data_IF_116606251789
#
_entry.id   IF_116606251789
#
_cell.length_a   1.000
_cell.length_b   1.000
_cell.length_c   1.000
_cell.angle_alpha   90.00
_cell.angle_beta   90.00
_cell.angle_gamma   90.00
#
_symmetry.space_group_name_H-M   'P 1'
#
loop_
_entity.id
_entity.type
_entity.pdbx_description
1 polymer ?
#
# COMPACT_ATOMS: atom_id res chain seq x y z
N UNK A 1 -5.08 46.02 10.42
CA UNK A 1 -3.73 44.73 10.16
C UNK A 1 -3.68 44.03 9.19
N UNK A 2 -2.94 44.44 8.35
CA UNK A 2 -2.92 43.73 6.52
C UNK A 2 -1.66 42.68 7.09
N UNK A 3 -1.76 41.34 6.33
CA UNK A 3 -0.28 40.43 6.33
C UNK A 3 -0.82 40.09 4.55
N UNK A 4 -0.14 40.95 3.93
CA UNK A 4 -0.23 40.04 2.81
C UNK A 4 0.97 39.59 2.46
N UNK A 5 1.06 38.21 2.58
CA UNK A 5 2.58 37.16 2.26
C UNK A 5 2.09 36.87 0.83
N UNK A 6 2.28 38.06 -0.05
CA UNK A 6 3.09 37.34 -1.62
C UNK A 6 4.70 37.81 -1.56
N UNK A 7 5.30 36.90 -1.40
CA UNK A 7 6.83 36.99 -1.35
C UNK A 7 6.82 36.09 -2.70
N UNK A 8 7.37 37.42 -4.10
CA UNK A 8 7.78 36.84 -5.27
C UNK A 8 9.42 37.16 -4.95
N UNK A 9 9.76 35.63 -5.58
CA UNK A 9 11.04 35.64 -4.89
C UNK A 9 11.37 35.51 -7.11
N UNK A 10 11.70 36.66 -7.79
CA UNK A 10 12.22 36.59 -8.55
C UNK A 10 13.71 36.71 -8.49
N UNK A 11 14.57 35.88 -8.08
CA UNK A 11 16.05 35.59 -8.51
C UNK A 11 16.38 35.54 -10.05
N UNK A 12 16.73 36.81 -10.21
CA UNK A 12 17.81 36.86 -11.83
C UNK A 12 18.35 35.82 -11.45
N UNK A 13 18.78 34.86 -12.38
CA UNK A 13 19.30 33.53 -12.67
C UNK A 13 20.04 33.68 -14.09
N UNK A 14 20.79 34.01 -14.61
CA UNK A 14 21.38 34.54 -15.82
C UNK A 14 21.19 33.15 -17.21
N UNK A 15 20.41 32.24 -16.66
CA UNK A 15 20.53 30.56 -17.32
C UNK A 15 18.96 30.45 -17.50
N UNK A 16 19.10 30.75 -19.20
CA UNK A 16 17.44 30.09 -19.68
C UNK A 16 16.93 29.19 -19.15
N UNK A 17 15.63 29.10 -18.52
CA UNK A 17 15.20 27.93 -17.65
C UNK A 17 15.37 27.02 -18.72
N UNK A 18 15.06 25.35 -18.24
CA UNK A 18 14.99 24.46 -19.67
C UNK A 18 13.24 24.18 -19.33
N UNK A 19 12.62 24.47 -18.62
CA UNK A 19 11.05 24.58 -18.06
C UNK A 19 10.29 25.77 -18.42
N UNK A 20 9.39 25.39 -19.93
CA UNK A 20 8.45 26.32 -20.31
C UNK A 20 8.27 27.20 -19.17
N UNK A 21 7.52 28.44 -18.99
CA UNK A 21 6.86 29.15 -17.96
C UNK A 21 5.51 28.72 -18.03
N UNK A 22 4.83 28.51 -18.84
CA UNK A 22 3.27 27.82 -18.97
C UNK A 22 3.15 26.85 -18.44
N UNK A 23 4.34 26.06 -18.11
CA UNK A 23 4.34 24.36 -17.27
C UNK A 23 3.74 25.23 -15.83
N UNK A 24 2.67 24.72 -15.64
CA UNK A 24 2.19 24.70 -13.96
C UNK A 24 1.37 23.54 -13.44
N UNK A 25 0.90 23.76 -12.29
CA UNK A 25 0.71 22.44 -11.83
C UNK A 25 -0.70 22.51 -12.36
N UNK A 26 -1.52 23.17 -12.31
CA UNK A 26 -3.00 23.39 -12.48
C UNK A 26 -3.13 22.24 -13.94
N UNK A 27 -2.15 22.32 -14.98
CA UNK A 27 -2.73 21.37 -15.80
C UNK A 27 -2.52 19.85 -16.02
N UNK A 28 -2.15 19.67 -14.64
CA UNK A 28 -2.16 17.94 -14.73
C UNK A 28 -3.51 17.50 -13.69
N UNK A 29 -4.00 18.23 -12.95
CA UNK A 29 -4.94 17.79 -11.67
C UNK A 29 -6.50 17.17 -12.18
N UNK A 30 -6.69 17.01 -13.99
CA UNK A 30 -7.67 15.88 -14.58
C UNK A 30 -7.02 14.53 -15.04
N UNK A 31 -5.49 14.91 -15.47
CA UNK A 31 -5.04 13.89 -15.43
C UNK A 31 -4.10 13.11 -14.00
N UNK A 32 -4.14 13.84 -12.87
CA UNK A 32 -4.06 13.04 -11.70
C UNK A 32 -4.95 12.59 -10.97
N UNK A 33 -6.33 13.23 -11.29
CA UNK A 33 -7.83 12.75 -11.14
C UNK A 33 -8.25 11.35 -11.51
N UNK A 34 -7.94 10.85 -12.84
CA UNK A 34 -7.65 9.67 -13.65
C UNK A 34 -6.47 8.47 -12.97
N UNK A 35 -5.35 8.86 -12.59
CA UNK A 35 -4.63 8.39 -12.53
C UNK A 35 -5.01 7.90 -10.68
N UNK A 36 -5.27 8.88 -9.71
CA UNK A 36 -5.81 8.31 -8.48
C UNK A 36 -6.93 9.41 -8.10
N UNK A 37 -7.93 8.14 -7.76
CA UNK A 37 -9.25 8.38 -8.08
C UNK A 37 -9.19 9.11 -6.69
N UNK A 38 -9.09 8.98 -5.31
CA UNK A 38 -9.16 9.95 -3.62
C UNK A 38 -7.73 11.48 -4.32
N UNK A 39 -7.43 11.58 -5.17
CA UNK A 39 -6.62 12.89 -5.29
C UNK A 39 -8.14 14.14 -4.77
N UNK A 40 -7.13 15.22 -4.17
CA UNK A 40 -8.10 16.00 -3.61
C UNK A 40 -7.40 17.30 -4.03
N UNK A 41 -5.94 17.37 -4.00
CA UNK A 41 -5.23 18.69 -4.10
C UNK A 41 -3.73 18.49 -4.45
N UNK A 42 -3.19 19.43 -5.52
CA UNK A 42 -1.64 19.44 -5.40
C UNK A 42 -1.27 20.38 -3.97
N UNK A 43 -0.15 19.53 -3.46
CA UNK A 43 0.27 20.63 -2.10
C UNK A 43 1.83 21.26 -2.87
N UNK A 44 1.99 20.34 -3.21
CA UNK A 44 3.64 20.77 -3.99
C UNK A 44 3.67 20.17 -5.44
N UNK A 45 4.58 21.16 -6.09
CA UNK A 45 5.04 20.99 -7.97
C UNK A 45 6.46 21.54 -8.28
N UNK A 46 7.26 20.45 -8.47
CA UNK A 46 8.37 20.42 -9.01
C UNK A 46 8.28 20.30 -10.81
N UNK A 47 9.02 20.60 -11.45
CA UNK A 47 9.60 20.49 -12.66
C UNK A 47 10.70 20.42 -13.34
N UNK A 48 11.49 19.96 -13.41
CA UNK A 48 13.25 19.92 -14.23
C UNK A 48 13.35 19.32 -15.40
N UNK A 49 14.35 19.50 -16.13
CA UNK A 49 14.90 18.96 -16.87
C UNK A 49 15.05 17.42 -16.42
N UNK A 50 14.41 16.57 -17.53
CA UNK A 50 14.71 15.07 -17.06
C UNK A 50 15.97 14.42 -17.00
N UNK A 51 17.00 15.12 -18.19
CA UNK A 51 18.38 14.53 -18.31
C UNK A 51 19.16 14.89 -17.55
N UNK A 52 20.36 14.65 -17.70
CA UNK A 52 21.82 15.27 -17.18
C UNK A 52 22.18 16.06 -18.90
N UNK A 53 23.03 17.12 -18.42
CA UNK A 53 23.58 17.49 -19.63
C UNK A 53 24.79 16.57 -20.46
N UNK A 54 24.31 16.70 -21.79
CA UNK A 54 25.30 15.53 -22.60
C UNK A 54 24.38 14.32 -23.18
N UNK A 55 23.40 14.20 -22.45
CA UNK A 55 22.42 13.12 -23.26
C UNK A 55 21.35 13.73 -24.54
N UNK A 56 22.08 14.17 -26.09
CA UNK A 56 21.71 14.81 -26.79
C UNK A 56 20.54 14.47 -27.78
N UNK A 57 19.54 13.58 -26.91
CA UNK A 57 18.14 13.05 -27.81
C UNK A 57 17.08 13.19 -27.48
N UNK A 58 16.73 13.39 -26.27
CA UNK A 58 15.45 13.79 -25.36
C UNK A 58 15.48 15.30 -24.51
N UNK A 59 16.65 16.33 -25.15
CA UNK A 59 16.51 17.48 -24.26
C UNK A 59 15.65 18.37 -23.59
N UNK A 60 14.16 17.59 -24.50
CA UNK A 60 12.54 18.39 -24.08
C UNK A 60 11.96 17.76 -22.75
N UNK A 61 12.41 16.40 -22.45
CA UNK A 61 11.68 15.81 -21.30
C UNK A 61 12.06 16.61 -20.56
N UNK A 62 10.52 16.30 -19.49
CA UNK A 62 10.51 17.67 -18.25
C UNK A 62 10.02 16.45 -16.90
N UNK A 63 10.73 16.52 -15.97
CA UNK A 63 10.47 15.55 -14.59
C UNK A 63 9.48 16.57 -13.99
N UNK A 64 8.31 15.93 -14.22
CA UNK A 64 7.31 16.57 -12.61
C UNK A 64 7.18 15.93 -11.94
N UNK A 65 7.35 16.31 -10.56
CA UNK A 65 6.69 15.31 -9.34
C UNK A 65 6.01 16.74 -8.60
N UNK A 66 5.08 15.73 -7.91
CA UNK A 66 3.66 16.05 -7.47
C UNK A 66 3.95 15.87 -5.46
N UNK A 67 3.84 16.34 -4.77
CA UNK A 67 2.64 15.79 -3.56
C UNK A 67 1.74 15.99 -3.65
N UNK A 68 0.58 15.24 -3.67
CA UNK A 68 -0.57 15.58 -3.72
C UNK A 68 -1.69 15.03 -1.92
N UNK A 69 -2.53 15.92 -1.97
CA UNK A 69 -3.47 15.52 -1.13
C UNK A 69 -4.25 14.60 -1.13
N UNK A 70 -4.74 13.19 -0.77
CA UNK A 70 -5.64 12.46 -1.13
C UNK A 70 -6.94 12.75 -0.06
N UNK A 71 -7.90 12.28 -0.40
CA UNK A 71 -9.38 12.25 -0.16
C UNK A 71 -8.99 11.26 1.60
N UNK A 72 -9.78 12.19 2.50
CA UNK A 72 -9.28 11.23 3.82
C UNK A 72 -10.21 9.97 3.21
N UNK A 73 -9.72 8.67 3.84
CA UNK A 73 -10.15 7.71 3.72
C UNK A 73 -11.10 7.32 5.32
N UNK A 74 -12.30 7.78 5.06
CA UNK A 74 -13.41 7.49 5.97
C UNK A 74 -12.26 6.05 6.94
N UNK A 75 -12.46 6.32 7.97
CA UNK A 75 -12.31 5.63 9.04
C UNK A 75 -13.38 4.24 8.89
N UNK A 76 -13.31 3.10 8.64
CA UNK A 76 -14.89 2.03 8.80
C UNK A 76 -14.96 2.02 10.29
N UNK A 77 -16.58 2.23 9.78
CA UNK A 77 -17.66 2.10 11.15
C UNK A 77 -17.30 0.99 11.81
N UNK A 78 -17.89 0.67 12.73
CA UNK A 78 -18.10 -0.86 13.31
C UNK A 78 -19.10 -1.52 11.95
N UNK A 79 -19.98 -0.96 11.93
CA UNK A 79 -21.20 -1.72 10.78
C UNK A 79 -20.08 -1.96 8.95
N UNK A 80 -18.87 -0.98 8.87
CA UNK A 80 -18.35 -1.36 7.71
C UNK A 80 -17.55 -2.34 7.98
N UNK A 81 -16.80 -2.46 9.07
CA UNK A 81 -15.78 -3.62 10.11
C UNK A 81 -16.78 -4.94 9.34
N UNK A 82 -17.96 -4.99 9.94
CA UNK A 82 -18.56 -6.21 10.06
C UNK A 82 -19.12 -6.88 8.27
N UNK A 83 -20.08 -5.82 7.82
CA UNK A 83 -19.51 -6.07 6.29
C UNK A 83 -18.29 -6.34 5.39
N UNK A 84 -17.44 -5.93 5.93
CA UNK A 84 -16.07 -6.17 5.40
C UNK A 84 -15.43 -7.60 5.98
N UNK A 85 -16.13 -8.09 6.95
CA UNK A 85 -15.22 -8.95 7.55
C UNK A 85 -16.23 -10.32 6.48
N UNK A 86 -17.77 -10.39 6.52
CA UNK A 86 -18.66 -10.83 6.19
C UNK A 86 -18.53 -11.08 4.76
N UNK A 87 -18.19 -9.91 3.57
CA UNK A 87 -17.87 -9.91 2.49
C UNK A 87 -16.28 -10.30 1.91
N UNK A 88 -15.46 -10.43 3.22
CA UNK A 88 -13.93 -10.74 3.00
C UNK A 88 -13.76 -12.42 3.74
N UNK A 89 -14.66 -12.89 4.03
CA UNK A 89 -14.89 -13.89 5.05
C UNK A 89 -14.31 -14.71 5.30
N UNK A 90 -13.33 -15.05 4.05
CA UNK A 90 -12.62 -16.08 3.12
C UNK A 90 -10.76 -15.72 3.70
N UNK A 91 -10.35 -14.65 4.08
CA UNK A 91 -9.56 -13.68 4.68
C UNK A 91 -9.45 -14.26 6.04
N UNK A 92 -10.29 -14.25 6.75
CA UNK A 92 -10.42 -14.41 7.91
C UNK A 92 -10.11 -15.95 8.32
N UNK A 93 -10.48 -16.81 7.58
CA UNK A 93 -10.12 -18.50 7.31
C UNK A 93 -9.17 -18.63 7.22
N UNK A 94 -8.49 -18.18 5.55
CA UNK A 94 -6.55 -18.15 5.16
C UNK A 94 -6.20 -17.56 6.37
N UNK A 95 -6.10 -16.54 7.10
CA UNK A 95 -5.12 -16.17 8.08
C UNK A 95 -5.70 -17.39 9.29
N UNK A 96 -6.45 -17.39 9.58
CA UNK A 96 -6.24 -18.45 10.53
C UNK A 96 -5.56 -19.94 10.34
N UNK A 97 -5.78 -20.36 9.12
CA UNK A 97 -4.87 -21.54 9.00
C UNK A 97 -3.35 -21.05 8.43
N UNK A 98 -3.40 -20.22 7.77
CA UNK A 98 -1.59 -19.98 7.49
C UNK A 98 -1.13 -19.32 8.73
N UNK A 99 -1.25 -17.71 8.68
CA UNK A 99 -0.05 -16.97 9.49
C UNK A 99 -0.25 -17.41 10.85
N UNK A 100 -1.54 -17.84 11.47
CA UNK A 100 -1.42 -18.41 13.18
C UNK A 100 -0.60 -19.02 13.25
N UNK A 101 -1.13 -20.15 12.06
CA UNK A 101 -0.05 -21.37 12.61
C UNK A 101 1.79 -21.07 12.05
N UNK A 102 1.92 -20.23 11.40
CA UNK A 102 3.48 -20.02 11.77
C UNK A 102 3.69 -18.84 13.03
N UNK A 103 3.10 -18.23 13.30
CA UNK A 103 3.33 -17.35 14.41
C UNK A 103 3.19 -18.30 15.52
N UNK A 104 2.04 -19.12 16.09
CA UNK A 104 2.05 -19.88 17.01
C UNK A 104 3.14 -21.42 16.63
N UNK A 105 4.05 -21.13 16.02
CA UNK A 105 5.17 -22.31 15.41
C UNK A 105 6.27 -22.04 16.77
N UNK A 106 6.36 -23.16 17.48
CA UNK A 106 7.40 -23.42 18.20
C UNK A 106 8.66 -23.02 17.62
N UNK A 107 9.74 -22.26 18.18
CA UNK A 107 10.89 -21.92 17.59
C UNK A 107 11.65 -23.45 17.12
N UNK A 108 12.03 -23.34 15.69
CA UNK A 108 12.98 -24.52 15.26
C UNK A 108 13.65 -23.59 13.77
N UNK A 109 14.74 -24.67 13.64
CA UNK A 109 15.66 -24.38 12.89
C UNK A 109 15.09 -24.57 11.06
N UNK A 110 14.09 -25.49 11.07
CA UNK A 110 13.18 -25.60 10.35
C UNK A 110 12.00 -24.82 9.83
N UNK A 111 11.94 -23.48 10.32
CA UNK A 111 11.01 -22.21 10.07
C UNK A 111 12.00 -21.51 8.90
N UNK A 112 11.35 -21.83 7.35
CA UNK A 112 11.73 -20.98 6.18
C UNK A 112 10.33 -21.07 5.41
N UNK A 113 10.60 -20.04 5.01
CA UNK A 113 9.67 -19.75 4.04
C UNK A 113 9.40 -21.34 2.84
N UNK A 114 10.32 -21.83 2.41
CA UNK A 114 10.48 -22.60 1.68
C UNK A 114 10.01 -24.08 2.10
N UNK A 115 10.09 -24.04 3.22
CA UNK A 115 9.43 -25.32 4.12
C UNK A 115 8.22 -24.99 4.41
N UNK A 116 7.87 -23.48 4.49
CA UNK A 116 6.16 -22.93 4.94
C UNK A 116 5.21 -23.61 3.21
N UNK A 117 5.79 -23.27 2.29
CA UNK A 117 5.14 -23.21 1.26
C UNK A 117 5.47 -24.43 0.22
N UNK A 118 6.39 -24.91 0.81
CA UNK A 118 6.99 -26.20 -0.17
C UNK A 118 6.56 -27.35 0.14
N UNK A 119 6.61 -28.27 -0.74
CA UNK A 119 5.76 -29.76 -0.61
C UNK A 119 7.20 -30.52 -0.64
N UNK A 120 8.39 -30.62 -0.15
CA UNK A 120 9.41 -30.76 0.26
C UNK A 120 9.29 -32.07 1.61
N UNK A 121 9.68 -32.93 1.77
CA UNK A 121 9.59 -33.74 3.01
C UNK A 121 10.15 -33.07 4.73
N UNK A 122 11.33 -32.13 4.19
CA UNK A 122 10.94 -31.19 4.97
C UNK A 122 10.01 -29.79 5.28
N UNK A 123 9.30 -29.99 4.37
CA UNK A 123 8.63 -28.79 4.48
C UNK A 123 7.42 -29.62 4.97
N UNK A 124 7.14 -30.75 4.72
CA UNK A 124 5.48 -31.26 4.76
C UNK A 124 6.00 -31.60 6.57
N UNK A 125 7.24 -32.05 6.98
CA UNK A 125 7.29 -31.81 8.55
C UNK A 125 7.43 -31.02 9.22
N UNK A 126 7.87 -29.58 8.57
CA UNK A 126 7.60 -28.58 9.25
C UNK A 126 5.87 -28.15 9.55
N UNK A 127 4.93 -28.62 8.35
CA UNK A 127 3.39 -28.09 8.40
C UNK A 127 3.03 -29.28 9.04
N UNK A 128 3.06 -30.19 9.39
CA UNK A 128 2.80 -31.11 10.72
C UNK A 128 2.99 -30.70 11.86
N UNK A 129 4.41 -30.18 11.95
CA UNK A 129 4.87 -29.45 13.34
C UNK A 129 3.72 -28.15 13.73
N UNK A 130 3.63 -26.91 12.37
CA UNK A 130 2.75 -26.37 12.75
C UNK A 130 1.59 -26.90 13.49
N UNK A 131 0.69 -27.45 12.36
CA UNK A 131 -0.89 -28.01 12.77
C UNK A 131 -0.78 -28.80 13.89
N UNK A 132 0.34 -29.30 13.84
CA UNK A 132 -0.03 -30.34 15.44
C UNK A 132 0.25 -29.72 16.74
N UNK A 133 0.93 -28.37 16.90
CA UNK A 133 0.67 -27.67 17.77
C UNK A 133 -0.44 -27.41 18.92
N UNK A 134 -0.36 -27.93 19.94
CA UNK A 134 -1.75 -27.78 20.89
C UNK A 134 -1.61 -25.93 21.02
N UNK A 135 -1.01 -25.20 20.93
CA UNK A 135 -1.16 -24.20 21.05
C UNK A 135 -2.35 -23.30 19.78
N UNK A 136 -1.90 -23.94 18.69
CA UNK A 136 -2.53 -23.31 17.42
C UNK A 136 -3.81 -24.02 17.46
N UNK A 137 -4.19 -25.45 18.14
CA UNK A 137 -5.26 -25.94 17.47
C UNK A 137 -6.03 -25.40 18.88
N UNK A 138 -5.69 -24.89 19.69
CA UNK A 138 -6.75 -24.04 21.02
C UNK A 138 -7.66 -23.18 20.23
N UNK A 139 -6.58 -22.55 19.37
CA UNK A 139 -6.77 -20.99 19.03
C UNK A 139 -8.05 -21.58 17.69
N UNK A 140 -7.63 -22.61 17.04
CA UNK A 140 -8.68 -22.70 15.57
C UNK A 140 -9.44 -23.04 15.87
N UNK A 141 -9.93 -24.35 16.95
CA UNK A 141 -10.82 -24.61 17.57
C UNK A 141 -12.28 -23.51 18.24
N UNK A 142 -11.56 -22.20 18.56
CA UNK A 142 -12.64 -21.26 19.01
C UNK A 142 -12.57 -20.17 17.53
N UNK A 143 -12.02 -20.54 16.84
CA UNK A 143 -12.40 -19.52 15.32
C UNK A 143 -12.72 -20.10 14.58
N UNK A 144 -12.69 -21.30 14.11
CA UNK A 144 -13.11 -21.79 13.29
C UNK A 144 -14.95 -21.83 13.40
N UNK A 145 -15.51 -22.37 14.11
CA UNK A 145 -17.20 -22.13 14.85
C UNK A 145 -17.49 -20.96 14.87
N UNK A 146 -16.43 -19.89 15.27
CA UNK A 146 -16.78 -18.55 14.95
C UNK A 146 -17.15 -17.68 13.48
N UNK A 147 -15.86 -18.48 13.13
CA UNK A 147 -16.44 -18.03 11.48
C UNK A 147 -17.84 -18.67 10.84
N UNK A 148 -18.05 -19.88 10.92
CA UNK A 148 -18.40 -20.67 10.57
C UNK A 148 -19.93 -20.39 10.88
N UNK A 149 -20.51 -19.71 11.82
CA UNK A 149 -21.71 -19.70 12.96
C UNK A 149 -21.87 -17.95 12.25
N UNK A 150 -20.86 -17.45 11.84
CA UNK A 150 -21.64 -16.23 11.66
C UNK A 150 -21.62 -16.36 9.81
N UNK A 151 -21.52 -17.13 8.97
CA UNK A 151 -21.69 -17.57 7.72
C UNK A 151 -20.08 -17.17 6.88
N UNK A 152 -19.19 -16.99 7.23
CA UNK A 152 -17.55 -16.48 6.65
C UNK A 152 -17.32 -17.34 5.62
N UNK A 153 -17.84 -18.64 6.10
CA UNK A 153 -17.43 -19.95 5.87
C UNK A 153 -18.39 -20.35 4.18
N UNK A 154 -19.36 -19.47 4.05
CA UNK A 154 -20.58 -19.63 2.75
C UNK A 154 -19.76 -18.55 1.70
N UNK A 155 -18.60 -19.55 0.81
CA UNK A 155 -18.11 -19.02 -0.50
C UNK A 155 -18.36 -19.60 -1.56
#
# INVERSE_FOLDING_TARGET
>A
MSVDNNTNNNSNSSVPSVVPQWIEANLFEEPLKLVEKDFEEILDFKVAGALAPGENYATVMLKAEFVIKLKGKKIPSLKDLHLMLYKHGIWGYSTATSVMAAVLCDPTENASIDNFVGESDAGLAFKRQMYSNPRYRKHLEAILPWLYYRGLLDF
#
